data_IF_061156945675
#
_entry.id   IF_061156945675
#
_cell.length_a   1.000
_cell.length_b   1.000
_cell.length_c   1.000
_cell.angle_alpha   90.00
_cell.angle_beta   90.00
_cell.angle_gamma   90.00
#
_symmetry.space_group_name_H-M   'P 1'
#
loop_
_entity.id
_entity.type
_entity.pdbx_description
1 polymer ?
#
# COMPACT_ATOMS: atom_id res chain seq x y z
N UNK A 1 10.73 -4.65 -14.62
CA UNK A 1 11.52 -3.14 -14.94
C UNK A 1 10.46 -2.59 -13.62
N UNK A 2 12.19 -1.90 -13.16
CA UNK A 2 11.69 -1.04 -11.48
C UNK A 2 11.74 -0.11 -11.95
N UNK A 3 10.69 1.10 -11.78
CA UNK A 3 11.36 2.65 -11.99
C UNK A 3 11.85 2.65 -10.82
N UNK A 4 13.33 2.85 -10.16
CA UNK A 4 14.04 3.47 -9.52
C UNK A 4 13.53 4.31 -8.65
N UNK A 5 13.14 5.37 -8.47
CA UNK A 5 12.17 6.08 -7.95
C UNK A 5 10.76 6.38 -7.47
N UNK A 6 10.01 5.59 -7.87
CA UNK A 6 8.71 5.26 -7.78
C UNK A 6 7.85 6.66 -8.60
N UNK A 7 6.50 6.95 -8.87
CA UNK A 7 6.23 8.19 -9.50
C UNK A 7 5.16 9.25 -8.26
N UNK A 8 6.07 9.99 -8.03
CA UNK A 8 5.10 11.36 -7.23
C UNK A 8 3.92 11.69 -7.94
N UNK A 9 3.08 11.05 -7.32
CA UNK A 9 1.28 11.46 -7.59
C UNK A 9 1.08 12.17 -7.25
N UNK A 10 0.00 13.33 -7.81
CA UNK A 10 -0.72 14.19 -7.86
C UNK A 10 -1.90 14.08 -7.09
N UNK A 11 -1.58 13.92 -5.43
CA UNK A 11 -2.90 13.66 -4.66
C UNK A 11 -4.54 13.42 -4.87
N UNK A 12 -4.76 14.97 -5.13
CA UNK A 12 -6.30 15.37 -5.48
C UNK A 12 -6.43 14.90 -6.85
N UNK A 13 -5.65 14.94 -7.73
CA UNK A 13 -6.79 14.64 -8.91
C UNK A 13 -6.41 13.15 -9.34
N UNK A 14 -5.60 12.32 -8.28
CA UNK A 14 -5.02 10.78 -8.98
C UNK A 14 -6.32 10.18 -7.95
N UNK A 15 -6.23 10.76 -6.54
CA UNK A 15 -7.22 9.62 -5.84
C UNK A 15 -8.57 10.34 -5.23
N UNK A 16 -8.22 11.48 -5.60
CA UNK A 16 -9.69 12.31 -4.73
C UNK A 16 -9.66 12.01 -2.80
N UNK A 17 -11.09 11.44 -2.19
CA UNK A 17 -11.25 11.48 -1.12
C UNK A 17 -11.24 9.83 -0.98
N UNK A 18 -10.30 9.40 -0.04
CA UNK A 18 -9.63 8.01 0.40
C UNK A 18 -10.06 7.98 1.69
N UNK A 19 -10.97 6.83 1.97
CA UNK A 19 -11.77 6.15 3.35
C UNK A 19 -11.21 4.91 3.88
N UNK A 20 -10.71 4.78 4.93
CA UNK A 20 -10.28 4.05 4.97
C UNK A 20 -11.45 2.90 5.07
N UNK A 21 -10.98 1.36 4.46
CA UNK A 21 -11.81 0.31 4.72
C UNK A 21 -11.29 -0.94 5.69
N UNK A 22 -9.99 -1.47 5.54
CA UNK A 22 -9.30 -2.77 6.56
C UNK A 22 -8.18 -2.68 6.76
N UNK A 23 -7.06 -3.01 7.52
CA UNK A 23 -5.51 -3.30 7.89
C UNK A 23 -6.37 -4.77 6.91
N UNK A 24 -5.44 -5.13 5.66
CA UNK A 24 -5.60 -6.33 5.48
C UNK A 24 -4.16 -7.31 5.10
N UNK A 25 -3.00 -6.56 5.16
CA UNK A 25 -2.12 -7.95 5.63
C UNK A 25 -0.68 -7.15 6.31
N UNK A 26 -0.26 -7.60 7.29
CA UNK A 26 0.97 -7.10 8.22
C UNK A 26 1.94 -8.28 7.50
N UNK A 27 3.30 -7.73 6.75
CA UNK A 27 4.49 -8.50 6.51
C UNK A 27 5.35 -7.81 7.65
N UNK A 28 5.76 -9.06 8.12
CA UNK A 28 6.76 -9.24 9.12
C UNK A 28 8.28 -9.26 8.73
N UNK A 29 8.84 -8.94 9.57
CA UNK A 29 10.79 -9.16 9.31
C UNK A 29 10.72 -10.93 8.85
N UNK A 30 11.77 -10.96 8.03
CA UNK A 30 12.19 -12.60 8.04
C UNK A 30 13.41 -12.23 8.94
N UNK A 31 13.91 -13.22 9.73
CA UNK A 31 15.07 -13.16 10.53
C UNK A 31 16.12 -13.74 9.50
N UNK A 32 17.30 -13.95 9.47
CA UNK A 32 18.43 -14.32 9.32
C UNK A 32 18.19 -16.01 8.98
N UNK A 33 17.15 -16.65 10.22
CA UNK A 33 17.63 -18.22 10.55
C UNK A 33 16.11 -18.53 9.51
N UNK A 34 15.66 -17.50 8.82
CA UNK A 34 14.27 -17.83 7.80
C UNK A 34 12.93 -17.90 8.33
N UNK A 35 12.62 -17.63 10.12
CA UNK A 35 11.73 -17.47 10.83
C UNK A 35 11.26 -16.30 10.80
N UNK A 36 10.12 -16.55 10.65
CA UNK A 36 9.13 -14.97 11.05
C UNK A 36 9.02 -14.14 12.26
N UNK A 37 9.70 -13.40 12.06
CA UNK A 37 9.79 -12.48 13.66
C UNK A 37 8.73 -11.62 13.85
N UNK A 38 8.25 -11.25 14.92
CA UNK A 38 7.61 -10.55 15.94
C UNK A 38 7.23 -9.12 15.21
N UNK A 39 8.76 -8.62 14.82
CA UNK A 39 8.45 -7.06 14.23
C UNK A 39 8.40 -7.16 12.93
N UNK A 40 7.15 -5.87 12.57
CA UNK A 40 6.53 -5.88 11.37
C UNK A 40 7.48 -5.59 10.55
N UNK A 41 7.32 -5.48 9.39
CA UNK A 41 8.63 -4.77 8.54
C UNK A 41 7.21 -3.35 7.57
N UNK A 42 6.02 -4.03 7.52
CA UNK A 42 5.28 -3.54 6.89
C UNK A 42 3.43 -3.59 7.06
N UNK A 43 2.56 -2.63 6.58
CA UNK A 43 1.31 -2.90 6.94
C UNK A 43 0.18 -2.51 5.99
N UNK A 44 -0.29 -3.43 4.86
CA UNK A 44 -0.59 -3.24 3.87
C UNK A 44 -2.55 -2.40 3.85
N UNK A 45 -2.69 -1.29 3.57
CA UNK A 45 -4.52 -1.44 4.04
C UNK A 45 -5.38 -1.05 2.84
N UNK A 46 -6.28 -1.52 2.78
CA UNK A 46 -7.45 -1.24 1.93
C UNK A 46 -7.78 -0.18 2.21
N UNK A 47 -7.90 1.02 0.92
CA UNK A 47 -8.32 2.39 1.04
C UNK A 47 -9.02 2.34 -0.24
N UNK A 48 -10.87 3.20 0.04
CA UNK A 48 -11.57 3.00 -1.05
C UNK A 48 -11.47 4.73 -1.56
N UNK A 49 -11.07 4.82 -2.83
CA UNK A 49 -10.64 5.63 -3.53
C UNK A 49 -11.52 6.57 -4.49
N UNK A 50 -12.43 7.56 -3.94
CA UNK A 50 -13.28 8.27 -5.09
C UNK A 50 -12.80 8.36 -6.53
N UNK A 51 -11.42 8.99 -6.56
CA UNK A 51 -11.29 9.41 -7.88
C UNK A 51 -10.89 8.06 -8.83
N UNK A 52 -10.24 7.00 -8.27
CA UNK A 52 -10.24 5.70 -9.01
C UNK A 52 -11.45 4.62 -9.36
N UNK A 53 -12.62 5.00 -8.62
CA UNK A 53 -13.78 4.59 -8.25
C UNK A 53 -13.50 3.03 -8.08
N UNK A 54 -11.88 2.76 -7.20
CA UNK A 54 -11.73 1.44 -6.90
C UNK A 54 -10.98 1.04 -5.59
N UNK A 55 -10.98 -0.13 -4.79
CA UNK A 55 -10.32 0.30 -3.78
C UNK A 55 -8.55 0.32 -4.31
N UNK A 56 -8.24 0.82 -3.38
CA UNK A 56 -6.79 0.86 -4.00
C UNK A 56 -5.57 -0.27 -2.43
N UNK A 57 -4.84 -0.49 -2.66
CA UNK A 57 -3.27 -0.90 -1.39
C UNK A 57 -2.64 -0.16 -1.35
N UNK A 58 -2.45 0.57 0.22
CA UNK A 58 -1.63 1.22 0.64
C UNK A 58 -0.67 0.71 1.77
N UNK A 59 0.77 0.28 1.07
CA UNK A 59 1.68 -0.28 2.07
C UNK A 59 2.10 0.70 2.88
N UNK A 60 2.33 0.95 4.33
CA UNK A 60 2.80 1.40 5.02
C UNK A 60 4.15 0.92 5.94
N UNK A 61 5.38 1.65 6.13
CA UNK A 61 6.07 0.92 6.73
C UNK A 61 5.99 0.72 7.90
N UNK A 62 6.22 0.16 8.90
CA UNK A 62 6.53 -0.76 10.20
C UNK A 62 7.20 0.78 10.99
N UNK A 63 8.10 1.44 11.03
CA UNK A 63 8.48 2.99 11.04
C UNK A 63 7.20 4.27 11.63
N UNK A 64 6.30 3.89 10.76
CA UNK A 64 5.23 4.62 10.94
C UNK A 64 4.45 4.16 12.30
N UNK A 65 3.85 4.67 13.39
CA UNK A 65 3.07 3.88 13.78
C UNK A 65 1.46 3.41 13.36
N UNK A 66 0.82 2.40 14.21
CA UNK A 66 -0.04 1.49 13.78
C UNK A 66 -1.21 2.75 14.06
N UNK A 67 -2.07 3.47 13.24
CA UNK A 67 -3.01 4.40 12.94
C UNK A 67 -4.24 3.22 13.03
N UNK A 68 -4.85 3.77 13.95
CA UNK A 68 -6.03 2.57 13.92
C UNK A 68 -7.53 3.65 13.31
N UNK A 69 -7.89 3.35 12.03
CA UNK A 69 -9.01 4.33 11.75
C UNK A 69 -10.04 3.61 11.52
N UNK A 70 -11.29 4.00 12.13
CA UNK A 70 -12.49 3.64 11.96
C UNK A 70 -13.14 3.38 10.76
N UNK A 71 -14.37 2.50 10.33
CA UNK A 71 -14.70 2.45 8.87
C UNK A 71 -15.05 3.20 8.11
N UNK A 72 -14.61 3.69 6.75
CA UNK A 72 -14.45 4.62 6.27
C UNK A 72 -14.83 6.22 6.62
N UNK A 73 -13.30 6.09 7.77
CA UNK A 73 -13.06 7.52 8.18
C UNK A 73 -11.88 8.11 7.25
N UNK A 74 -12.32 9.18 6.65
CA UNK A 74 -11.49 10.11 5.85
C UNK A 74 -9.73 10.05 5.61
N UNK A 75 -9.31 9.49 5.50
CA UNK A 75 -7.44 9.44 5.35
C UNK A 75 -7.23 10.24 4.37
N UNK A 76 -5.85 10.95 4.33
CA UNK A 76 -4.82 11.56 3.72
C UNK A 76 -3.92 10.97 3.46
N UNK A 77 -3.17 10.29 2.44
CA UNK A 77 -1.71 9.68 2.11
C UNK A 77 -0.97 10.94 2.05
N UNK A 78 0.25 10.99 2.77
CA UNK A 78 1.28 12.23 3.12
C UNK A 78 2.66 11.32 2.23
N UNK A 79 2.68 12.03 0.60
CA UNK A 79 3.22 11.80 0.03
C UNK A 79 3.52 10.37 -0.57
N UNK A 80 2.38 9.99 -1.26
CA UNK A 80 2.30 8.44 -2.01
C UNK A 80 3.05 8.54 -2.89
N UNK A 81 4.06 7.01 -2.71
CA UNK A 81 4.59 6.57 -3.84
C UNK A 81 3.83 5.36 -4.53
N UNK A 82 4.01 5.52 -5.80
CA UNK A 82 3.46 4.40 -6.54
C UNK A 82 4.52 3.33 -6.91
N UNK A 83 5.10 2.27 -6.32
CA UNK A 83 5.66 1.28 -6.73
C UNK A 83 5.02 0.69 -7.94
N UNK A 84 5.55 0.57 -9.43
CA UNK A 84 5.08 -0.39 -10.48
C UNK A 84 5.63 -1.45 -10.52
N UNK A 85 5.13 -2.38 -9.55
CA UNK A 85 5.77 -3.85 -9.71
C UNK A 85 5.15 -4.51 -10.28
N UNK A 86 5.18 -4.73 -11.64
CA UNK A 86 4.72 -5.51 -12.54
C UNK A 86 5.96 -7.00 -12.47
N UNK A 87 5.09 -7.79 -12.11
CA UNK A 87 5.45 -9.39 -11.74
C UNK A 87 5.01 -10.27 -13.16
N UNK A 88 6.03 -10.35 -13.87
CA UNK A 88 5.36 -10.93 -15.14
C UNK A 88 5.73 -12.84 -14.71
N UNK A 89 4.14 -13.51 -15.26
CA UNK A 89 3.87 -14.71 -14.91
C UNK A 89 4.24 -15.13 -16.15
N UNK A 90 4.39 -16.65 -16.61
CA UNK A 90 4.08 -16.72 -18.02
C UNK A 90 2.81 -16.75 -18.33
N UNK A 91 1.72 -16.50 -18.45
CA UNK A 91 0.82 -16.26 -18.81
C UNK A 91 -0.13 -14.93 -18.89
N UNK A 92 0.58 -13.92 -18.52
CA UNK A 92 0.80 -12.31 -18.91
C UNK A 92 1.68 -11.67 -17.93
N UNK A 93 1.12 -10.74 -17.31
CA UNK A 93 1.63 -9.51 -16.07
C UNK A 93 0.72 -9.09 -15.56
N UNK A 94 0.73 -10.20 -13.91
CA UNK A 94 0.02 -9.27 -13.21
C UNK A 94 0.41 -8.27 -12.30
N UNK A 95 -0.17 -7.16 -12.44
CA UNK A 95 -0.15 -5.73 -12.53
C UNK A 95 -1.06 -4.92 -11.17
N UNK A 96 -0.17 -5.23 -9.93
CA UNK A 96 -0.92 -4.49 -9.02
C UNK A 96 -0.18 -3.60 -8.99
N UNK A 97 -1.14 -2.19 -8.56
CA UNK A 97 -1.28 -0.74 -8.38
C UNK A 97 -2.31 0.07 -7.92
#
# INVERSE_FOLDING_TARGET
MRLTNGIIIGKEKTFGVLKFSALRREVHIQNEDGTVSEEIKERTYDLKSRGQGRRIQVSIPASVPLKEFDYNAEVENINPVADTVATATFQGADVDW
#
